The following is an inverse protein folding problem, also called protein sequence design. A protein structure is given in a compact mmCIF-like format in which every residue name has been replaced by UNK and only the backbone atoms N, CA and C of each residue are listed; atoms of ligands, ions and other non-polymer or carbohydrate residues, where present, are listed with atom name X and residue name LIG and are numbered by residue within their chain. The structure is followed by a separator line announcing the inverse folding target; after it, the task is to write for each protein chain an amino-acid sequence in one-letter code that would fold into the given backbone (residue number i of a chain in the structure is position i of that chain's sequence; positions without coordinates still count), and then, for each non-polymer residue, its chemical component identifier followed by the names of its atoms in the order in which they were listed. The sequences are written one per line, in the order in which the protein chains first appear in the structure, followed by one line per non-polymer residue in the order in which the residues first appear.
data_IF_908075228636
#
_entry.id   IF_908075228636
#
_cell.length_a   1.000
_cell.length_b   1.000
_cell.length_c   1.000
_cell.angle_alpha   90.00
_cell.angle_beta   90.00
_cell.angle_gamma   90.00
#
_symmetry.space_group_name_H-M   'P 1'
#
loop_
_entity.id
_entity.type
_entity.pdbx_description
1 polymer ?
#
# COMPACT_ATOMS: atom_id res chain seq x y z
N UNK A 1 4.48 -16.42 -9.86
CA UNK A 1 4.12 -17.64 -10.31
C UNK A 1 2.89 -18.29 -10.78
N UNK A 2 2.67 -18.39 -12.13
CA UNK A 2 1.67 -19.01 -12.64
C UNK A 2 0.63 -19.55 -11.76
N UNK A 3 1.41 -20.52 -10.66
CA UNK A 3 0.61 -21.54 -10.22
C UNK A 3 -0.32 -21.16 -8.71
N UNK A 4 0.43 -19.69 -8.39
CA UNK A 4 0.03 -19.31 -6.86
C UNK A 4 -1.56 -19.24 -6.68
N UNK A 5 -1.72 -18.69 -7.71
CA UNK A 5 -3.41 -18.23 -7.68
C UNK A 5 -4.01 -19.72 -7.46
N UNK A 6 -3.63 -20.83 -8.30
CA UNK A 6 -4.29 -22.44 -8.17
C UNK A 6 -3.89 -22.97 -6.73
N UNK A 7 -2.50 -22.53 -6.21
CA UNK A 7 -2.28 -22.91 -4.97
C UNK A 7 -3.41 -22.03 -3.66
N UNK A 8 -3.53 -20.55 -3.84
CA UNK A 8 -4.15 -19.80 -2.76
C UNK A 8 -5.61 -20.55 -2.99
N UNK A 9 -6.21 -20.59 -3.62
CA UNK A 9 -7.38 -21.16 -4.14
C UNK A 9 -7.83 -22.52 -3.24
N UNK A 10 -6.87 -23.93 -3.85
CA UNK A 10 -6.76 -24.59 -2.91
C UNK A 10 -6.86 -25.13 -1.31
N UNK A 11 -6.01 -23.95 -1.01
CA UNK A 11 -5.63 -23.70 0.42
C UNK A 11 -6.80 -23.10 0.73
N UNK A 12 -7.99 -22.28 0.31
CA UNK A 12 -8.40 -21.37 0.76
C UNK A 12 -8.24 -20.02 1.63
N UNK A 13 -7.07 -19.61 1.45
CA UNK A 13 -5.75 -19.01 2.05
C UNK A 13 -6.68 -17.41 1.51
N UNK A 14 -6.27 -16.51 2.48
CA UNK A 14 -6.29 -15.15 2.06
C UNK A 14 -5.01 -14.47 1.09
N UNK A 15 -5.02 -13.56 0.67
CA UNK A 15 -4.29 -13.04 -0.24
C UNK A 15 -4.36 -11.68 -0.53
N UNK A 16 -2.88 -11.21 -0.57
CA UNK A 16 -3.01 -9.83 -0.61
C UNK A 16 -2.49 -9.90 -2.25
N UNK A 17 -2.93 -8.99 -2.93
CA UNK A 17 -2.61 -8.54 -4.10
C UNK A 17 -2.02 -7.40 -4.40
N UNK A 18 -0.69 -7.33 -4.63
CA UNK A 18 0.14 -5.58 -4.51
C UNK A 18 0.16 -4.98 -5.84
N UNK A 19 0.01 -4.50 -6.37
CA UNK A 19 0.64 -3.22 -7.26
C UNK A 19 2.01 -3.66 -7.61
N UNK A 20 2.62 -3.79 -8.28
CA UNK A 20 3.69 -3.49 -8.95
C UNK A 20 3.68 -2.90 -10.26
N UNK A 21 4.16 -1.77 -9.87
CA UNK A 21 4.45 -0.68 -11.39
C UNK A 21 5.51 -1.22 -12.18
N UNK A 22 6.73 -2.15 -11.46
CA UNK A 22 7.88 -3.02 -12.22
C UNK A 22 7.41 -3.53 -13.47
N UNK A 23 6.19 -4.29 -13.01
CA UNK A 23 5.59 -5.53 -14.15
C UNK A 23 5.36 -4.53 -15.28
N UNK A 24 4.65 -3.59 -15.30
CA UNK A 24 3.47 -2.83 -16.14
C UNK A 24 4.75 -1.84 -16.90
N UNK A 25 5.65 -1.20 -16.19
CA UNK A 25 6.70 -0.34 -16.77
C UNK A 25 8.31 -0.65 -16.58
N UNK A 26 8.70 -1.99 -16.97
CA UNK A 26 9.64 -2.31 -16.81
C UNK A 26 10.82 -1.49 -16.79
N UNK A 27 10.90 -0.45 -18.48
CA UNK A 27 11.81 0.20 -18.20
C UNK A 27 11.83 1.63 -17.86
N UNK A 28 10.94 1.98 -17.17
CA UNK A 28 10.63 3.36 -16.11
C UNK A 28 11.95 2.98 -14.99
N UNK A 29 12.86 4.59 -15.19
CA UNK A 29 13.75 4.43 -14.18
C UNK A 29 13.17 4.16 -12.88
N UNK A 30 11.87 4.47 -11.60
CA UNK A 30 11.80 3.91 -10.80
C UNK A 30 11.87 2.69 -10.81
N UNK A 31 11.44 1.91 -11.72
CA UNK A 31 11.55 0.43 -11.84
C UNK A 31 12.75 -0.28 -12.15
N UNK A 32 14.04 0.59 -12.94
CA UNK A 32 15.38 -0.17 -12.73
C UNK A 32 15.73 -0.32 -11.67
N UNK A 33 15.48 0.26 -10.50
CA UNK A 33 16.52 0.01 -9.37
C UNK A 33 16.17 -1.29 -8.72
N UNK A 34 14.91 -2.02 -9.19
CA UNK A 34 14.05 -3.07 -8.33
C UNK A 34 15.02 -4.40 -9.34
N UNK A 35 15.52 -5.56 -8.88
CA UNK A 35 16.03 -6.36 -9.60
C UNK A 35 14.89 -7.02 -10.47
N UNK A 36 14.60 -7.74 -11.36
CA UNK A 36 14.35 -7.82 -12.37
C UNK A 36 14.28 -9.48 -11.91
N UNK A 37 13.04 -10.16 -11.12
CA UNK A 37 12.77 -11.42 -10.86
C UNK A 37 11.69 -12.00 -11.81
N UNK A 38 12.25 -12.44 -13.26
CA UNK A 38 12.53 -13.52 -14.14
C UNK A 38 10.53 -13.37 -13.91
N UNK A 39 9.84 -12.37 -13.97
CA UNK A 39 7.98 -12.35 -14.43
C UNK A 39 8.08 -12.41 -15.60
N UNK A 40 7.05 -13.30 -15.80
CA UNK A 40 6.69 -13.42 -16.79
C UNK A 40 5.84 -12.22 -17.19
N UNK A 41 5.55 -11.52 -18.31
CA UNK A 41 4.61 -10.19 -18.70
C UNK A 41 3.32 -10.93 -18.57
N UNK A 42 2.52 -10.18 -17.37
CA UNK A 42 0.97 -10.19 -17.30
C UNK A 42 0.49 -9.19 -18.48
N UNK A 43 1.45 -8.79 -19.27
CA UNK A 43 0.66 -7.74 -20.39
C UNK A 43 2.02 -7.99 -21.89
N UNK A 44 0.86 -7.00 -22.57
CA UNK A 44 1.33 -7.47 -23.58
C UNK A 44 2.10 -6.02 -23.80
N UNK A 45 2.91 -6.52 -25.22
CA UNK A 45 4.39 -5.02 -25.31
C UNK A 45 3.29 -4.07 -25.79
N UNK A 46 2.04 -3.93 -26.62
CA UNK A 46 1.32 -2.98 -26.52
C UNK A 46 0.65 -2.26 -25.40
N UNK A 47 0.11 -2.69 -24.53
CA UNK A 47 0.30 -2.21 -23.03
C UNK A 47 1.25 -2.00 -22.68
N UNK A 48 2.10 -2.79 -22.45
CA UNK A 48 3.16 -1.83 -22.16
C UNK A 48 4.14 -0.27 -22.33
N UNK A 49 3.29 -0.38 -23.79
CA UNK A 49 4.06 0.75 -24.57
C UNK A 49 3.17 2.11 -24.17
N UNK A 50 2.31 1.82 -23.56
CA UNK A 50 0.92 2.87 -23.66
C UNK A 50 1.27 2.64 -21.92
N UNK A 51 1.69 1.89 -20.94
CA UNK A 51 1.45 2.53 -19.28
C UNK A 51 2.57 2.99 -19.02
N UNK A 52 3.61 3.32 -20.34
CA UNK A 52 4.70 4.71 -19.16
C UNK A 52 4.45 5.87 -19.46
N UNK A 53 3.20 6.07 -20.02
CA UNK A 53 2.29 7.48 -20.50
C UNK A 53 1.17 7.31 -19.64
N UNK A 54 0.55 6.56 -18.83
CA UNK A 54 -0.48 7.14 -18.42
C UNK A 54 0.13 7.21 -16.42
N UNK A 55 -1.52 8.04 -16.09
CA UNK A 55 -1.19 8.41 -14.41
C UNK A 55 -1.31 7.02 -13.94
N UNK A 56 -1.07 7.16 -12.55
CA UNK A 56 -0.03 5.69 -11.64
C UNK A 56 -1.39 5.71 -11.50
N UNK A 57 -2.47 6.25 -11.02
CA UNK A 57 -4.06 5.56 -10.59
C UNK A 57 -4.18 4.63 -11.82
N UNK A 58 -4.26 5.20 -13.04
CA UNK A 58 -4.97 4.30 -14.05
C UNK A 58 -3.97 3.37 -14.26
N UNK A 59 -2.79 3.33 -14.15
CA UNK A 59 -1.72 2.03 -14.34
C UNK A 59 -2.40 1.26 -12.68
N UNK A 60 -2.74 1.59 -11.55
CA UNK A 60 -2.78 0.67 -10.77
C UNK A 60 -4.41 0.05 -10.84
N UNK A 61 -5.21 0.93 -11.52
CA UNK A 61 -6.74 0.26 -12.40
C UNK A 61 -6.29 -0.50 -12.83
N UNK A 62 -5.68 -0.33 -14.03
CA UNK A 62 -5.63 -1.70 -14.65
C UNK A 62 -4.68 -2.92 -14.56
N UNK A 63 -3.97 -2.94 -13.67
CA UNK A 63 -3.40 -3.79 -13.00
C UNK A 63 -4.32 -4.41 -11.95
N UNK A 64 -5.25 -4.05 -11.19
CA UNK A 64 -5.98 -4.57 -10.52
C UNK A 64 -7.26 -5.65 -11.08
N UNK A 65 -7.96 -5.08 -11.95
CA UNK A 65 -8.47 -5.58 -13.09
C UNK A 65 -8.00 -6.46 -13.65
N UNK A 66 -6.71 -6.61 -14.17
CA UNK A 66 -6.61 -8.12 -14.70
C UNK A 66 -5.67 -9.00 -13.67
N UNK A 67 -5.59 -8.62 -12.52
CA UNK A 67 -4.86 -9.45 -11.04
C UNK A 67 -6.33 -10.11 -10.87
N UNK A 68 -7.11 -9.67 -10.03
CA UNK A 68 -8.93 -9.66 -9.97
C UNK A 68 -9.61 -10.92 -11.09
N UNK A 69 -9.43 -10.63 -12.12
CA UNK A 69 -9.66 -11.45 -13.05
C UNK A 69 -9.50 -13.16 -13.11
N UNK A 70 -7.78 -12.78 -12.73
CA UNK A 70 -7.28 -14.07 -12.77
C UNK A 70 -7.24 -14.92 -11.35
N UNK A 71 -7.32 -14.01 -10.27
CA UNK A 71 -7.82 -14.57 -8.92
C UNK A 71 -9.30 -15.23 -9.17
N UNK A 72 -10.43 -14.60 -9.87
CA UNK A 72 -12.22 -14.89 -10.03
C UNK A 72 -11.42 -16.37 -10.83
N UNK A 73 -10.53 -16.20 -12.16
CA UNK A 73 -10.91 -17.66 -13.02
C UNK A 73 -10.22 -18.68 -11.64
N UNK A 74 -8.95 -18.45 -10.92
CA UNK A 74 -8.77 -19.45 -10.00
C UNK A 74 -9.46 -20.49 -8.81
N UNK A 75 -10.59 -19.13 -8.50
CA UNK A 75 -11.83 -19.75 -7.84
C UNK A 75 -11.24 -19.47 -6.41
N UNK A 76 -10.45 -18.15 -6.45
CA UNK A 76 -10.26 -17.24 -4.73
C UNK A 76 -11.38 -16.72 -4.48
N UNK A 77 -12.17 -16.80 -3.15
CA UNK A 77 -13.40 -16.56 -3.03
C UNK A 77 -13.04 -14.79 -2.68
N UNK A 78 -13.74 -13.96 -3.32
CA UNK A 78 -13.70 -12.20 -2.59
C UNK A 78 -13.22 -11.53 -1.67
N UNK A 79 -14.10 -12.66 -0.54
CA UNK A 79 -13.69 -12.37 0.99
C UNK A 79 -12.47 -12.81 1.48
N UNK A 80 -11.65 -13.56 0.48
CA UNK A 80 -10.12 -13.98 0.41
C UNK A 80 -9.32 -12.57 0.37
N UNK A 81 -9.18 -11.91 -0.41
CA UNK A 81 -8.51 -11.17 -1.31
C UNK A 81 -8.89 -9.56 -0.39
N UNK A 82 -6.91 -8.89 -0.26
CA UNK A 82 -6.88 -7.83 -0.11
C UNK A 82 -5.89 -6.73 -0.84
N UNK A 83 -6.12 -5.72 -1.69
CA UNK A 83 -5.62 -5.05 -2.44
C UNK A 83 -4.11 -4.07 -1.66
N UNK A 84 -3.22 -4.19 -1.91
CA UNK A 84 -2.05 -3.35 -1.80
C UNK A 84 -1.68 -2.19 -2.95
N UNK A 85 -1.67 -0.88 -2.61
CA UNK A 85 -1.09 0.03 -3.40
C UNK A 85 0.49 0.05 -3.92
N UNK A 86 1.03 -0.77 -3.19
CA UNK A 86 2.29 -1.38 -3.81
C UNK A 86 3.14 -0.57 -3.34
N UNK A 87 3.46 0.63 -2.39
CA UNK A 87 3.87 1.90 -1.83
C UNK A 87 5.37 1.49 -1.71
N UNK A 88 6.25 2.44 -2.10
CA UNK A 88 7.60 2.04 -2.27
C UNK A 88 8.32 1.02 -3.00
N UNK A 89 7.28 0.43 -4.18
CA UNK A 89 7.57 -0.33 -5.13
C UNK A 89 7.84 0.11 -6.41
N UNK A 90 8.92 0.58 -7.36
CA UNK A 90 8.70 0.87 -8.98
C UNK A 90 8.37 2.06 -8.95
N UNK A 91 7.64 2.69 -7.62
CA UNK A 91 6.96 4.52 -7.49
C UNK A 91 8.22 5.35 -7.46
N UNK A 92 7.71 6.89 -8.23
CA UNK A 92 8.46 7.87 -7.79
C UNK A 92 8.00 8.02 -6.62
N UNK A 93 8.78 9.09 -5.96
CA UNK A 93 8.08 9.84 -4.57
C UNK A 93 6.99 10.73 -4.76
N UNK A 94 6.39 10.98 -5.93
CA UNK A 94 5.16 12.01 -6.71
C UNK A 94 4.18 11.00 -6.51
N UNK A 95 4.72 9.73 -7.31
CA UNK A 95 3.26 8.69 -7.07
C UNK A 95 3.15 7.67 -5.94
N UNK A 96 4.28 7.56 -4.42
CA UNK A 96 3.84 7.59 -3.57
C UNK A 96 2.70 8.31 -2.80
N UNK A 97 3.20 9.74 -3.03
CA UNK A 97 1.92 10.71 -2.33
C UNK A 97 1.06 10.45 -2.83
N UNK A 98 1.15 10.43 -4.06
CA UNK A 98 -0.47 10.41 -4.80
C UNK A 98 -1.25 9.07 -4.69
N UNK A 99 -0.75 7.99 -4.75
CA UNK A 99 -1.40 6.64 -3.83
C UNK A 99 -1.71 6.94 -2.59
N UNK A 100 -0.89 7.49 -1.57
CA UNK A 100 -1.52 7.84 -0.45
C UNK A 100 -2.84 8.85 -0.34
N UNK A 101 -2.72 9.75 -0.75
CA UNK A 101 -3.53 10.60 -1.16
C UNK A 101 -5.02 9.82 -1.35
N UNK A 102 -5.04 9.28 -2.43
CA UNK A 102 -6.13 8.75 -2.59
C UNK A 102 -6.62 7.28 -2.35
N UNK A 103 -6.42 7.07 -1.31
CA UNK A 103 -6.41 4.98 -1.05
C UNK A 103 -8.20 4.97 -0.49
N UNK A 104 -8.57 6.14 -0.78
CA UNK A 104 -10.58 6.49 -0.51
C UNK A 104 -10.63 5.89 -1.64
N UNK A 105 -9.95 6.06 -3.26
CA UNK A 105 -10.72 5.11 -4.67
C UNK A 105 -10.42 3.70 -4.87
N UNK A 106 -9.22 3.03 -3.88
CA UNK A 106 -9.17 1.97 -4.13
C UNK A 106 -9.94 1.35 -3.23
N UNK A 107 -10.18 1.91 -2.06
CA UNK A 107 -11.79 1.27 -1.45
C UNK A 107 -13.54 1.00 -2.47
N UNK A 108 -13.23 1.99 -3.09
CA UNK A 108 -14.61 1.89 -4.27
C UNK A 108 -14.28 0.63 -4.83
N UNK A 109 -13.00 -0.30 -5.47
CA UNK A 109 -13.08 -1.82 -5.69
C UNK A 109 -13.70 -2.61 -4.90
N UNK A 110 -14.12 -2.21 -3.75
CA UNK A 110 -14.68 -2.74 -2.59
C UNK A 110 -13.82 -4.34 -2.31
N UNK A 111 -13.08 -4.28 -1.98
CA UNK A 111 -11.76 -5.05 -0.83
C UNK A 111 -11.20 -4.55 0.21
N UNK A 112 -10.96 -4.77 1.11
CA UNK A 112 -10.27 -4.51 2.18
C UNK A 112 -9.15 -3.98 1.75
N UNK A 113 -7.88 -2.88 1.90
CA UNK A 113 -6.62 -2.55 1.58
C UNK A 113 -5.67 -3.22 2.67
N UNK A 114 -4.81 -3.59 2.18
CA UNK A 114 -3.48 -4.09 3.35
C UNK A 114 -2.48 -3.23 2.64
N UNK A 115 -1.92 -1.93 3.85
CA UNK A 115 -0.50 -1.43 3.65
C UNK A 115 0.49 -1.38 4.42
N UNK A 116 1.65 -1.39 3.29
CA UNK A 116 2.99 -1.48 4.21
C UNK A 116 3.60 -0.05 3.93
N UNK A 117 3.75 0.83 4.71
CA UNK A 117 4.54 1.98 4.43
C UNK A 117 5.48 2.51 5.69
N UNK A 118 5.39 1.31 6.37
CA UNK A 118 6.85 1.79 7.62
C UNK A 118 7.99 1.79 6.99
N UNK A 119 8.92 2.83 7.54
CA UNK A 119 10.13 3.17 7.44
C UNK A 119 10.75 3.25 5.43
N UNK A 120 9.51 2.98 4.75
CA UNK A 120 9.91 3.32 3.49
C UNK A 120 10.76 4.75 2.63
N UNK A 121 11.43 4.55 1.90
CA UNK A 121 12.46 5.97 1.58
C UNK A 121 11.68 6.62 1.08
N UNK A 122 10.48 7.15 0.48
CA UNK A 122 10.23 8.47 0.49
C UNK A 122 9.74 8.93 1.33
N UNK A 123 9.00 8.25 2.77
CA UNK A 123 8.87 9.28 4.19
C UNK A 123 10.24 9.64 4.43
N UNK A 124 11.47 8.46 4.49
CA UNK A 124 12.70 9.34 4.93
C UNK A 124 13.25 10.12 4.14
N UNK A 125 12.79 10.63 3.01
CA UNK A 125 13.82 11.59 1.71
C UNK A 125 12.80 12.69 2.42
N UNK A 126 11.53 12.84 2.93
CA UNK A 126 10.81 14.21 3.34
C UNK A 126 11.40 14.31 4.13
N UNK A 127 12.01 13.67 5.40
CA UNK A 127 12.36 13.91 6.52
C UNK A 127 13.66 14.61 6.30
N UNK A 128 14.13 14.06 5.61
CA UNK A 128 15.96 14.55 5.40
C UNK A 128 16.11 15.72 4.60
N UNK A 129 15.05 15.83 3.98
CA UNK A 129 14.84 17.32 2.65
C UNK A 129 14.55 18.46 4.08
N UNK A 130 13.57 18.04 5.04
CA UNK A 130 13.26 18.87 5.87
C UNK A 130 14.43 18.99 7.26
N UNK A 131 15.84 18.40 6.88
CA UNK A 131 16.27 18.65 8.24
C UNK A 131 16.15 17.85 8.80
N UNK A 132 15.55 17.29 9.30
CA UNK A 132 15.37 15.71 10.47
C UNK A 132 16.57 14.75 10.67
N UNK A 133 17.01 14.41 11.21
CA UNK A 133 18.12 13.08 11.83
C UNK A 133 17.48 12.23 10.93
N UNK A 134 17.85 11.18 10.24
CA UNK A 134 17.03 9.87 9.66
C UNK A 134 18.29 8.71 9.45
N UNK A 135 19.60 8.98 10.16
CA UNK A 135 20.59 7.73 10.01
C UNK A 135 19.88 6.57 11.00
N UNK A 136 19.63 5.18 10.34
CA UNK A 136 19.36 4.02 11.24
C UNK A 136 20.17 3.71 12.16
N UNK A 137 21.24 4.53 12.43
CA UNK A 137 22.42 3.92 13.02
C UNK A 137 22.06 4.84 14.47
N UNK A 138 21.98 5.81 14.57
CA UNK A 138 21.30 6.77 15.59
C UNK A 138 19.88 6.35 16.52
N UNK A 139 19.66 6.57 17.67
CA UNK A 139 18.35 6.58 18.31
C UNK A 139 17.59 7.69 18.01
N UNK A 140 17.87 8.71 17.89
CA UNK A 140 17.01 9.77 17.41
C UNK A 140 16.85 9.66 15.68
N UNK A 141 17.62 9.30 14.95
CA UNK A 141 17.27 8.85 13.74
C UNK A 141 16.17 7.57 13.45
N UNK A 142 16.71 6.79 14.18
CA UNK A 142 15.92 5.37 14.27
C UNK A 142 14.35 5.80 14.07
N UNK A 143 14.10 6.56 15.86
CA UNK A 143 12.60 7.04 16.07
C UNK A 143 12.03 7.52 15.38
N UNK A 144 13.01 8.98 14.77
CA UNK A 144 11.91 9.61 13.76
C UNK A 144 11.51 8.69 12.32
N UNK A 145 12.45 8.03 11.87
CA UNK A 145 11.78 7.30 10.79
C UNK A 145 10.16 6.87 11.36
N UNK A 146 10.14 6.09 12.60
CA UNK A 146 8.93 5.20 12.92
C UNK A 146 8.23 6.15 13.22
N UNK A 147 8.12 7.24 13.69
CA UNK A 147 7.45 8.48 14.58
C UNK A 147 6.87 8.85 12.94
N UNK A 148 7.76 9.03 11.71
CA UNK A 148 6.85 9.81 10.15
C UNK A 148 6.27 8.54 9.85
N UNK A 149 6.88 6.85 10.16
CA UNK A 149 5.66 6.36 9.75
C UNK A 149 4.48 6.06 10.04
N UNK A 150 4.38 6.63 11.16
CA UNK A 150 3.26 6.25 12.56
C UNK A 150 1.93 7.54 11.62
N UNK A 151 2.53 8.35 11.68
CA UNK A 151 1.81 9.96 10.89
C UNK A 151 1.17 9.52 9.36
N UNK A 152 2.17 8.53 8.49
CA UNK A 152 1.33 7.91 7.48
C UNK A 152 0.74 7.02 8.05
N UNK A 153 0.61 6.11 8.64
CA UNK A 153 -0.22 5.15 9.28
C UNK A 153 -1.88 6.03 9.66
N UNK A 154 -1.62 7.03 10.43
CA UNK A 154 -2.79 8.27 11.08
C UNK A 154 -3.63 8.78 9.76
N UNK A 155 -3.06 9.05 8.32
CA UNK A 155 -3.87 9.49 7.76
C UNK A 155 -4.34 8.14 6.24
N UNK A 156 -3.71 6.97 6.51
CA UNK A 156 -4.23 5.97 6.30
C UNK A 156 -5.35 5.56 6.79
N UNK A 157 -5.56 4.96 8.33
CA UNK A 157 -6.54 5.19 8.74
C UNK A 157 -7.54 5.94 8.94
N UNK A 158 -7.23 7.06 8.58
CA UNK A 158 -8.38 8.15 8.51
C UNK A 158 -9.44 8.02 7.13
N UNK A 159 -8.37 7.83 6.31
CA UNK A 159 -8.96 7.52 5.19
C UNK A 159 -10.29 5.70 4.99
N UNK A 160 -9.45 4.97 5.77
CA UNK A 160 -10.50 3.78 6.24
C UNK A 160 -9.63 2.10 6.00
N UNK A 161 -8.25 2.85 5.88
CA UNK A 161 -7.24 1.24 5.66
C UNK A 161 -7.81 -0.03 6.61
N UNK A 162 -8.34 -0.96 6.20
CA UNK A 162 -8.24 -1.80 7.38
C UNK A 162 -7.21 -2.91 7.66
N UNK A 163 -6.13 -3.25 7.38
CA UNK A 163 -4.82 -3.78 7.50
C UNK A 163 -3.43 -2.33 7.39
N UNK A 164 -2.31 -2.72 8.09
CA UNK A 164 -1.72 -1.85 8.47
C UNK A 164 0.19 -3.16 8.41
N UNK A 165 0.74 -2.99 8.10
CA UNK A 165 1.80 -3.93 7.85
C UNK A 165 3.12 -2.99 8.32
N UNK A 166 3.48 -2.89 9.81
CA UNK A 166 4.64 -2.31 10.32
C UNK A 166 5.55 -2.92 11.24
N UNK A 167 6.70 -2.38 11.46
CA UNK A 167 8.16 -2.43 12.14
C UNK A 167 7.90 -2.58 13.85
N UNK A 168 6.99 -0.76 14.40
CA UNK A 168 6.88 -0.61 15.23
C UNK A 168 5.47 -0.80 15.59
N UNK A 169 4.54 -1.56 16.43
CA UNK A 169 3.52 -1.97 16.24
C UNK A 169 3.15 -1.29 17.53
N UNK A 170 3.56 -0.77 18.37
CA UNK A 170 3.20 0.06 19.50
C UNK A 170 2.50 1.50 19.00
N UNK A 171 3.74 2.39 18.77
CA UNK A 171 3.46 3.73 17.66
C UNK A 171 2.32 3.64 16.95
N UNK A 172 2.10 2.81 15.92
CA UNK A 172 1.01 2.77 14.82
C UNK A 172 -0.09 2.28 15.71
N UNK A 173 0.09 1.42 16.37
CA UNK A 173 -1.35 1.08 17.06
C UNK A 173 -1.95 2.60 17.43
N UNK A 174 -0.96 3.29 18.40
CA UNK A 174 -1.71 4.72 18.97
C UNK A 174 -2.56 5.24 18.08
N UNK A 175 -1.52 5.75 16.32
CA UNK A 175 -2.12 6.21 15.70
C UNK A 175 -3.34 5.87 14.92
N UNK A 176 -3.37 4.77 14.77
CA UNK A 176 -4.60 3.85 14.19
C UNK A 176 -5.65 3.98 15.39
N UNK A 177 -6.02 3.87 16.18
CA UNK A 177 -6.86 4.27 17.61
C UNK A 177 -7.29 5.65 17.69
N UNK A 178 -5.98 6.70 17.69
CA UNK A 178 -6.77 8.31 17.25
C UNK A 178 -7.48 8.84 15.87
N UNK A 179 -7.00 8.30 14.96
CA UNK A 179 -7.05 8.60 13.53
C UNK A 179 -8.79 8.05 13.23
N UNK A 180 -8.81 6.71 13.64
CA UNK A 180 -10.32 5.82 13.92
C UNK A 180 -11.05 6.48 14.38
N UNK A 181 -10.77 6.70 15.74
CA UNK A 181 -12.24 7.81 16.78
C UNK A 181 -12.21 9.15 15.66
N UNK A 182 -11.45 9.39 14.96
CA UNK A 182 -11.56 11.13 14.26
C UNK A 182 -12.30 10.61 12.71
N UNK A 183 -12.54 9.42 12.66
CA UNK A 183 -12.85 9.10 11.87
C UNK A 183 -14.58 8.76 11.38
N UNK A 184 -14.31 7.96 12.66
CA UNK A 184 -15.93 7.76 13.67
C UNK A 184 -16.50 8.22 14.36
N UNK A 185 -16.17 9.55 13.83
CA UNK A 185 -16.57 10.65 15.38
C UNK A 185 -18.43 11.19 15.48
N UNK A 186 -18.97 10.92 13.60
CA UNK A 186 -20.68 10.67 14.06
C UNK A 186 -20.92 9.68 14.90
N UNK A 187 -20.19 8.62 14.52
CA UNK A 187 -20.99 7.16 15.16
C UNK A 187 -20.44 6.83 16.84
N UNK A 188 -19.91 7.93 17.51
CA UNK A 188 -19.17 8.49 18.61
C UNK A 188 -20.06 7.97 19.86
N UNK A 189 -21.40 7.22 19.75
CA UNK A 189 -22.13 6.46 20.55
C UNK A 189 -21.51 5.28 21.05
N UNK A 190 -21.63 4.44 19.56
CA UNK A 190 -21.26 3.20 19.56
C UNK A 190 -19.65 3.58 19.71
N UNK A 191 -18.63 3.78 20.28
CA UNK A 191 -17.30 3.99 21.13
C UNK A 191 -17.29 4.12 21.87
N UNK A 192 -17.29 3.44 22.47
CA UNK A 192 -17.24 2.93 24.51
C UNK A 192 -16.21 4.24 24.88
N UNK A 193 -16.19 5.35 24.37
CA UNK A 193 -15.16 6.46 24.85
C UNK A 193 -15.78 6.84 26.08
N UNK A 194 -15.37 6.51 27.45
CA UNK A 194 -15.22 6.76 28.74
C UNK A 194 -15.10 8.42 28.50
N UNK A 195 -16.33 9.19 29.21
CA UNK A 195 -15.98 10.97 29.63
C UNK A 195 -14.77 10.86 29.90
N UNK A 196 -14.11 12.25 29.83
CA UNK A 196 -13.58 13.16 30.09
C UNK A 196 -14.01 13.33 31.78
N UNK A 197 -12.88 13.04 32.39
CA UNK A 197 -13.20 13.69 33.83
C UNK A 197 -12.28 14.83 34.16
#
# INVERSE_FOLDING_TARGET
DERMADVVAKAVAEVVIMFNPVMARPQHPSSLIFPHFGFRQAFTEEELADFEKVPIENLMEAFFEHALARANQAGIARENILLDPGIGFGLTKKENLLLLRDLDKLHQKGYPIFLGVSRKRFVINILEENGFEVNPETELGFRNRDTASAHVTSIAARQGVEVVRVHDVASHKMAVEIASAIRLADDAENLDLKQYK
#
